data_IF_688557753971
#
_entry.id   IF_688557753971
#
_cell.length_a   1.000
_cell.length_b   1.000
_cell.length_c   1.000
_cell.angle_alpha   90.00
_cell.angle_beta   90.00
_cell.angle_gamma   90.00
#
_symmetry.space_group_name_H-M   'P 1'
#
loop_
_entity.id
_entity.type
_entity.pdbx_description
1 polymer ?
#
# COMPACT_ATOMS: atom_id res chain seq x y z
N UNK A 1 -7.94 18.21 -18.18
CA UNK A 1 -8.60 18.28 -18.85
C UNK A 1 -10.03 17.72 -17.50
N UNK A 2 -11.19 17.70 -16.99
CA UNK A 2 -12.20 17.33 -16.94
C UNK A 2 -12.77 16.14 -17.66
N UNK A 3 -12.98 15.24 -17.41
CA UNK A 3 -13.61 14.20 -18.52
C UNK A 3 -15.19 14.90 -18.31
N UNK A 4 -15.77 15.19 -19.12
CA UNK A 4 -17.47 15.71 -18.79
C UNK A 4 -18.10 14.35 -18.51
N UNK A 5 -19.11 14.52 -17.97
CA UNK A 5 -19.89 13.20 -17.75
C UNK A 5 -20.60 12.71 -18.96
N UNK A 6 -20.79 11.62 -19.29
CA UNK A 6 -21.56 11.25 -20.51
C UNK A 6 -23.14 11.64 -20.05
N UNK A 7 -23.91 11.44 -21.61
CA UNK A 7 -25.25 11.76 -21.21
C UNK A 7 -25.76 10.71 -20.79
N UNK A 8 -26.81 11.06 -19.65
CA UNK A 8 -28.00 10.44 -18.98
C UNK A 8 -28.91 9.63 -20.22
N UNK A 9 -28.16 8.56 -20.93
CA UNK A 9 -29.04 7.55 -21.35
C UNK A 9 -29.66 6.76 -20.45
N UNK A 10 -30.44 5.71 -20.61
CA UNK A 10 -30.95 4.62 -19.65
C UNK A 10 -30.66 3.94 -18.91
N UNK A 11 -29.03 3.68 -19.46
CA UNK A 11 -28.46 2.78 -18.49
C UNK A 11 -27.70 3.56 -17.44
N UNK A 12 -27.20 4.59 -17.67
CA UNK A 12 -26.35 5.54 -16.72
C UNK A 12 -27.48 5.92 -15.79
N UNK A 13 -28.68 6.63 -16.22
CA UNK A 13 -29.65 6.88 -15.11
C UNK A 13 -30.47 5.74 -14.58
N UNK A 14 -30.53 4.43 -14.67
CA UNK A 14 -30.58 3.20 -14.41
C UNK A 14 -29.87 2.88 -12.98
N UNK A 15 -28.62 3.05 -13.26
CA UNK A 15 -27.14 2.49 -12.30
C UNK A 15 -26.86 3.72 -11.86
N UNK A 16 -27.20 4.62 -11.70
CA UNK A 16 -27.72 6.27 -11.14
C UNK A 16 -28.36 5.82 -9.67
N UNK A 17 -29.51 5.58 -10.25
CA UNK A 17 -30.94 5.23 -9.35
C UNK A 17 -30.52 4.01 -8.34
N UNK A 18 -30.05 2.76 -8.61
CA UNK A 18 -29.97 2.14 -8.09
C UNK A 18 -28.49 2.12 -7.04
N UNK A 19 -27.73 2.83 -7.29
CA UNK A 19 -26.49 3.34 -6.46
C UNK A 19 -26.58 4.36 -5.42
N UNK A 20 -28.11 4.99 -5.45
CA UNK A 20 -28.74 5.78 -4.15
C UNK A 20 -29.72 5.46 -3.34
N UNK A 21 -30.29 4.07 -3.66
CA UNK A 21 -31.11 2.95 -3.45
C UNK A 21 -30.84 2.26 -3.03
N UNK A 22 -29.38 1.62 -3.49
CA UNK A 22 -29.28 0.42 -2.90
C UNK A 22 -28.09 0.42 -1.95
N UNK A 23 -27.48 -0.32 -1.12
CA UNK A 23 -26.12 -0.72 -0.29
C UNK A 23 -24.63 -0.58 -1.03
N UNK A 24 -23.62 -0.19 -1.08
CA UNK A 24 -22.51 -0.55 -1.89
C UNK A 24 -22.09 -2.25 -0.96
N UNK A 25 -21.99 -2.93 -2.89
CA UNK A 25 -21.69 -4.03 -2.58
C UNK A 25 -22.41 -5.02 -1.86
N UNK A 26 -23.40 -4.92 -2.38
CA UNK A 26 -24.85 -5.49 -1.97
C UNK A 26 -24.94 -6.34 -3.04
N UNK A 27 -24.28 -8.23 -2.72
CA UNK A 27 -23.96 -8.76 -3.83
C UNK A 27 -25.46 -9.16 -4.29
N UNK A 28 -26.63 -9.45 -4.04
CA UNK A 28 -27.85 -9.94 -4.32
C UNK A 28 -28.50 -8.88 -5.25
N UNK A 29 -27.60 -7.15 -5.32
CA UNK A 29 -28.26 -6.49 -6.45
C UNK A 29 -27.45 -6.14 -7.19
N UNK A 30 -26.12 -6.64 -6.81
CA UNK A 30 -24.93 -6.48 -8.26
C UNK A 30 -24.95 -7.73 -8.93
N UNK A 31 -25.15 -9.27 -8.08
CA UNK A 31 -25.51 -10.27 -8.99
C UNK A 31 -26.94 -10.10 -9.94
N UNK A 32 -28.00 -9.84 -9.48
CA UNK A 32 -29.15 -8.84 -10.11
C UNK A 32 -29.14 -8.49 -11.27
N UNK A 33 -27.89 -7.56 -11.18
CA UNK A 33 -27.60 -6.26 -12.18
C UNK A 33 -27.07 -6.90 -13.33
N UNK A 34 -26.28 -7.75 -12.62
CA UNK A 34 -24.92 -8.54 -13.83
C UNK A 34 -26.31 -9.58 -14.85
N UNK A 35 -26.81 -10.32 -14.23
CA UNK A 35 -27.84 -10.85 -14.94
C UNK A 35 -28.33 -10.54 -15.62
N UNK A 36 -29.52 -9.64 -15.59
CA UNK A 36 -30.63 -9.05 -15.85
C UNK A 36 -30.23 -7.39 -16.86
N UNK A 37 -29.33 -6.87 -16.44
CA UNK A 37 -29.13 -5.47 -16.44
C UNK A 37 -29.73 -4.76 -15.65
N UNK A 38 -29.12 -3.53 -15.47
CA UNK A 38 -29.72 -2.11 -14.58
C UNK A 38 -30.94 -1.85 -15.12
N UNK A 39 -31.07 -1.85 -16.31
CA UNK A 39 -32.79 -1.06 -17.03
C UNK A 39 -33.92 -2.06 -16.13
N UNK A 40 -33.48 -3.15 -16.82
CA UNK A 40 -34.50 -4.10 -16.36
C UNK A 40 -34.51 -4.08 -14.87
N UNK A 41 -33.36 -4.62 -13.72
CA UNK A 41 -33.61 -4.01 -12.42
C UNK A 41 -34.45 -2.78 -12.15
N UNK A 42 -34.12 -2.05 -12.77
CA UNK A 42 -34.73 -0.70 -12.62
C UNK A 42 -36.67 -0.76 -12.69
N UNK A 43 -36.51 -1.40 -13.57
CA UNK A 43 -38.41 -1.50 -13.80
C UNK A 43 -38.66 -2.78 -13.15
N UNK A 44 -38.30 -3.88 -12.53
CA UNK A 44 -38.59 -4.61 -12.07
C UNK A 44 -39.34 -4.03 -10.35
N UNK A 45 -38.25 -3.28 -10.02
CA UNK A 45 -38.28 -2.64 -8.72
C UNK A 45 -39.44 -1.61 -9.06
N UNK A 46 -39.75 -0.45 -10.05
CA UNK A 46 -40.65 0.52 -10.11
C UNK A 46 -42.42 -0.76 -9.79
N UNK A 47 -42.02 -1.88 -10.75
CA UNK A 47 -43.19 -2.82 -10.56
C UNK A 47 -43.79 -3.53 -9.77
N UNK A 48 -43.00 -3.70 -8.57
CA UNK A 48 -42.65 -4.46 -8.06
C UNK A 48 -42.73 -5.73 -7.66
N UNK A 49 -42.19 -6.50 -9.24
CA UNK A 49 -41.62 -7.96 -9.53
C UNK A 49 -40.85 -8.10 -8.95
N UNK A 50 -39.92 -7.94 -8.27
CA UNK A 50 -38.63 -8.28 -8.31
C UNK A 50 -37.95 -8.90 -6.76
N UNK A 51 -38.86 -9.91 -6.50
CA UNK A 51 -39.02 -10.78 -4.84
C UNK A 51 -38.19 -10.39 -3.79
N UNK A 52 -38.12 -10.78 -2.96
CA UNK A 52 -37.77 -10.50 -1.81
C UNK A 52 -36.68 -9.20 -1.64
N UNK A 53 -36.10 -9.29 -2.39
CA UNK A 53 -35.05 -7.93 -2.07
C UNK A 53 -35.82 -6.84 -2.83
N UNK A 54 -36.63 -6.75 -3.48
CA UNK A 54 -37.45 -5.78 -4.14
C UNK A 54 -38.28 -4.54 -2.91
N UNK A 55 -38.95 -5.22 -1.60
CA UNK A 55 -39.85 -4.37 -1.01
C UNK A 55 -38.81 -3.29 -0.35
N UNK A 56 -37.72 -3.55 0.44
CA UNK A 56 -36.88 -2.85 1.18
C UNK A 56 -36.36 -1.69 0.01
N UNK A 57 -35.86 -2.61 -1.11
CA UNK A 57 -35.46 -1.59 -2.40
C UNK A 57 -36.26 -0.76 -2.86
N UNK A 58 -37.54 -1.23 -3.27
CA UNK A 58 -38.86 -0.32 -3.97
C UNK A 58 -39.60 0.88 -2.83
N UNK A 59 -39.21 0.46 -1.71
CA UNK A 59 -39.53 1.71 -0.47
C UNK A 59 -38.65 2.72 -0.25
N UNK A 60 -37.36 2.27 -0.18
CA UNK A 60 -36.05 3.31 -0.74
C UNK A 60 -36.81 3.99 -1.85
N UNK A 61 -36.49 3.72 -3.27
CA UNK A 61 -36.97 3.92 -4.33
C UNK A 61 -38.18 4.80 -4.28
N UNK A 62 -39.09 4.54 -3.73
CA UNK A 62 -40.36 5.99 -3.68
C UNK A 62 -39.91 6.94 -2.88
N UNK A 63 -38.82 6.80 -1.84
CA UNK A 63 -38.56 8.12 -1.00
C UNK A 63 -37.44 8.60 -1.56
N UNK A 64 -36.31 8.23 -2.47
CA UNK A 64 -35.20 8.64 -3.23
C UNK A 64 -35.50 9.73 -3.83
N UNK A 65 -34.56 10.69 -4.43
CA UNK A 65 -34.23 11.65 -5.18
C UNK A 65 -33.03 11.72 -5.97
N UNK A 66 -32.98 10.68 -6.98
CA UNK A 66 -31.70 10.64 -7.91
C UNK A 66 -30.62 11.68 -8.17
N UNK A 67 -31.86 12.11 -8.81
CA UNK A 67 -32.53 13.35 -9.86
C UNK A 67 -31.87 14.41 -8.69
N UNK A 68 -31.78 14.76 -7.83
CA UNK A 68 -31.29 16.09 -6.76
C UNK A 68 -30.02 15.60 -5.86
N UNK A 69 -29.93 14.59 -5.98
CA UNK A 69 -28.71 13.81 -5.70
C UNK A 69 -27.60 13.66 -6.68
N UNK A 70 -27.98 13.38 -8.31
CA UNK A 70 -27.32 13.86 -8.47
C UNK A 70 -26.86 15.68 -9.24
N UNK A 71 -27.86 15.93 -9.24
CA UNK A 71 -27.67 17.82 -9.42
C UNK A 71 -26.60 18.10 -8.06
N UNK A 72 -26.95 17.87 -6.71
CA UNK A 72 -26.25 18.62 -5.80
C UNK A 72 -24.53 17.75 -5.79
N UNK A 73 -24.39 16.39 -6.47
CA UNK A 73 -22.76 15.73 -6.33
C UNK A 73 -22.19 17.08 -7.63
N UNK A 74 -23.32 17.44 -8.46
CA UNK A 74 -22.32 17.98 -9.84
C UNK A 74 -22.06 19.54 -9.14
N UNK A 75 -22.65 20.07 -8.84
CA UNK A 75 -22.35 21.68 -8.04
C UNK A 75 -21.16 21.60 -6.94
N UNK A 76 -21.05 20.05 -6.37
CA UNK A 76 -20.34 19.98 -5.97
C UNK A 76 -18.57 19.11 -6.20
N UNK A 77 -18.73 19.02 -7.58
CA UNK A 77 -17.69 18.72 -8.79
C UNK A 77 -17.58 17.22 -8.30
N UNK A 78 -18.50 16.60 -7.91
CA UNK A 78 -18.50 15.41 -8.05
C UNK A 78 -19.47 14.39 -8.97
N UNK A 79 -18.56 13.91 -9.73
CA UNK A 79 -19.08 13.19 -10.97
C UNK A 79 -19.77 11.78 -10.67
N UNK A 80 -20.23 11.15 -11.72
CA UNK A 80 -20.66 9.49 -11.63
C UNK A 80 -20.52 8.98 -13.22
N UNK A 81 -19.18 8.26 -12.50
CA UNK A 81 -18.23 7.18 -13.45
C UNK A 81 -19.13 5.77 -13.57
N UNK A 82 -19.53 5.40 -14.59
CA UNK A 82 -19.87 3.74 -14.93
C UNK A 82 -19.27 3.29 -15.88
N UNK A 83 -19.49 1.79 -15.58
CA UNK A 83 -18.22 1.20 -16.49
C UNK A 83 -18.60 1.26 -18.45
N UNK A 84 -19.73 2.28 -18.64
CA UNK A 84 -20.17 2.69 -19.83
C UNK A 84 -18.79 3.70 -20.48
N UNK A 85 -18.31 4.28 -19.85
CA UNK A 85 -17.15 5.73 -19.51
C UNK A 85 -16.06 5.09 -19.76
N UNK A 86 -15.36 5.71 -20.70
CA UNK A 86 -13.82 5.59 -20.86
C UNK A 86 -12.81 5.96 -19.96
N UNK A 87 -13.37 6.72 -18.74
CA UNK A 87 -12.64 6.56 -17.04
C UNK A 87 -12.84 5.79 -16.27
N UNK A 88 -13.53 4.53 -17.05
CA UNK A 88 -14.20 3.42 -16.17
C UNK A 88 -12.49 2.40 -15.94
N UNK A 89 -11.78 2.11 -14.91
CA UNK A 89 -10.94 1.56 -14.97
C UNK A 89 -11.41 0.45 -15.04
N UNK A 90 -10.56 -0.86 -16.26
CA UNK A 90 -10.69 -2.15 -16.37
C UNK A 90 -11.28 -3.09 -15.48
N UNK A 91 -9.90 -2.76 -14.47
CA UNK A 91 -9.36 -3.73 -13.40
C UNK A 91 -11.00 -3.80 -12.32
N UNK A 92 -11.42 -3.15 -12.36
CA UNK A 92 -12.93 -3.22 -11.65
C UNK A 92 -13.75 -4.67 -11.87
N UNK A 93 -13.44 -4.89 -13.19
CA UNK A 93 -14.17 -6.00 -13.37
C UNK A 93 -13.79 -7.46 -13.21
N UNK A 94 -12.49 -7.43 -12.53
CA UNK A 94 -12.17 -8.34 -11.56
C UNK A 94 -13.09 -9.28 -10.67
N UNK A 95 -13.73 -7.61 -9.81
CA UNK A 95 -14.87 -7.83 -9.04
C UNK A 95 -15.64 -8.78 -9.21
N UNK A 96 -15.98 -9.28 -10.41
CA UNK A 96 -17.21 -10.04 -11.04
C UNK A 96 -16.56 -11.45 -10.84
N UNK A 97 -15.37 -11.85 -10.76
CA UNK A 97 -15.01 -13.47 -9.97
C UNK A 97 -14.45 -14.05 -8.73
N UNK A 98 -14.73 -12.28 -8.11
CA UNK A 98 -13.91 -12.99 -5.96
C UNK A 98 -15.65 -12.94 -5.65
N UNK A 99 -15.03 -13.97 -4.76
CA UNK A 99 -16.16 -14.63 -3.70
C UNK A 99 -16.56 -13.58 -2.74
N UNK A 100 -17.97 -13.25 -2.38
CA UNK A 100 -17.95 -12.03 -0.91
C UNK A 100 -17.36 -12.31 -0.07
N UNK A 101 -16.67 -11.05 0.48
CA UNK A 101 -16.26 -11.03 1.23
C UNK A 101 -17.21 -10.69 2.53
N UNK A 102 -17.43 -10.99 3.40
CA UNK A 102 -18.62 -10.16 5.04
C UNK A 102 -19.79 -9.92 4.12
N UNK A 103 -20.19 -10.97 3.27
CA UNK A 103 -21.73 -10.61 2.76
C UNK A 103 -21.70 -8.84 1.51
N UNK A 104 -20.29 -8.80 1.18
CA UNK A 104 -19.94 -7.59 0.03
C UNK A 104 -19.33 -8.56 -1.01
N UNK A 105 -19.40 -7.66 -2.09
CA UNK A 105 -18.80 -8.28 -3.51
C UNK A 105 -19.83 -7.73 -4.48
N UNK A 106 -18.97 -7.88 -5.93
CA UNK A 106 -19.39 -7.78 -6.79
C UNK A 106 -18.70 -6.23 -7.51
N UNK A 107 -18.56 -6.31 -8.79
CA UNK A 107 -18.66 -4.78 -9.83
C UNK A 107 -19.60 -3.53 -9.33
N UNK A 108 -19.13 -2.96 -8.78
CA UNK A 108 -19.96 -1.68 -8.64
C UNK A 108 -20.50 -0.98 -9.57
N UNK A 109 -22.26 -0.35 -9.43
CA UNK A 109 -23.23 -0.06 -9.94
C UNK A 109 -22.48 1.52 -10.94
N UNK A 110 -21.39 1.80 -10.03
CA UNK A 110 -20.74 3.34 -10.75
C UNK A 110 -20.23 3.93 -9.56
N UNK A 111 -18.96 4.81 -9.49
CA UNK A 111 -18.30 5.55 -8.63
C UNK A 111 -18.75 6.95 -8.68
N UNK A 112 -19.04 7.18 -7.81
CA UNK A 112 -18.73 8.85 -7.68
C UNK A 112 -17.15 9.50 -7.16
N UNK A 113 -16.97 10.24 -8.38
CA UNK A 113 -15.14 10.38 -8.52
C UNK A 113 -15.37 12.00 -8.28
N UNK A 114 -14.21 13.01 -7.87
CA UNK A 114 -14.11 14.03 -6.86
C UNK A 114 -12.80 14.37 -7.58
N UNK A 115 -12.35 15.57 -8.15
CA UNK A 115 -11.00 15.60 -8.46
C UNK A 115 -10.39 15.88 -9.88
N UNK A 116 -9.20 16.27 -10.10
CA UNK A 116 -9.15 16.75 -11.43
C UNK A 116 -8.46 15.49 -12.69
N UNK A 117 -7.89 14.35 -11.33
CA UNK A 117 -7.32 13.75 -12.67
C UNK A 117 -8.70 12.70 -13.07
N UNK A 118 -8.57 11.39 -14.06
CA UNK A 118 -9.12 10.50 -14.79
C UNK A 118 -8.78 9.35 -14.11
N UNK A 119 -10.03 8.64 -13.87
CA UNK A 119 -9.35 7.40 -12.46
C UNK A 119 -8.82 6.37 -13.50
N UNK A 120 -9.31 5.88 -14.73
CA UNK A 120 -8.58 4.99 -15.24
C UNK A 120 -7.48 4.65 -15.79
N UNK A 121 -6.55 6.21 -15.95
CA UNK A 121 -5.46 6.84 -16.30
C UNK A 121 -4.34 6.77 -14.63
N UNK A 122 -5.35 7.29 -13.64
CA UNK A 122 -4.63 7.11 -12.28
C UNK A 122 -4.26 6.35 -11.48
N UNK A 123 -4.92 5.19 -11.97
CA UNK A 123 -4.70 3.64 -11.18
C UNK A 123 -3.95 2.73 -11.90
N UNK A 124 -3.28 3.02 -12.98
CA UNK A 124 -2.81 2.22 -14.09
C UNK A 124 -1.05 2.77 -13.24
N UNK A 125 -0.50 1.25 -12.66
CA UNK A 125 0.76 0.73 -11.56
C UNK A 125 0.75 1.12 -10.55
N UNK A 126 -0.63 1.77 -9.89
CA UNK A 126 -1.33 2.23 -8.48
C UNK A 126 -1.48 1.24 -7.39
N UNK A 127 -0.88 1.47 -6.48
CA UNK A 127 -0.62 0.69 -5.04
C UNK A 127 -1.06 0.88 -3.53
N UNK A 128 -1.81 -0.06 -3.39
CA UNK A 128 -2.58 0.38 -2.05
C UNK A 128 -2.04 0.28 -1.02
N UNK A 129 -1.74 1.27 -0.20
CA UNK A 129 -0.91 1.09 1.33
C UNK A 129 -2.10 1.42 2.35
N UNK A 130 -1.86 0.32 3.06
CA UNK A 130 -3.64 0.34 3.62
C UNK A 130 -2.49 -0.68 5.14
N UNK A 131 -3.00 0.19 6.83
CA UNK A 131 -2.98 -0.42 7.76
C UNK A 131 -3.88 -0.08 9.22
N UNK A 132 -2.87 -0.16 9.98
CA UNK A 132 -3.80 -0.09 11.36
C UNK A 132 -4.70 1.81 11.57
N UNK A 133 -5.67 1.52 11.98
CA UNK A 133 -6.16 3.48 12.25
C UNK A 133 -4.99 3.93 13.32
N UNK A 134 -4.60 2.85 14.32
CA UNK A 134 -3.54 3.33 15.69
C UNK A 134 -2.01 3.05 14.95
N UNK A 135 -1.83 3.94 13.75
CA UNK A 135 -0.09 4.07 13.53
C UNK A 135 0.85 3.85 14.89
N UNK A 136 1.84 3.12 15.12
CA UNK A 136 3.30 3.39 16.07
C UNK A 136 4.00 4.83 14.81
N UNK A 137 4.59 5.43 15.51
CA UNK A 137 5.35 6.34 14.93
C UNK A 137 6.75 5.81 13.66
N UNK A 138 7.19 4.36 14.16
CA UNK A 138 7.92 3.17 13.28
C UNK A 138 6.34 3.31 12.02
N UNK A 139 5.30 2.71 12.12
CA UNK A 139 4.34 2.55 11.42
C UNK A 139 4.26 3.79 10.29
N UNK A 140 4.11 4.98 10.93
CA UNK A 140 3.37 6.22 10.22
C UNK A 140 4.70 6.73 9.80
N UNK A 141 5.86 6.75 9.81
CA UNK A 141 7.36 6.92 9.03
C UNK A 141 7.31 6.18 7.86
N UNK A 142 6.84 4.41 8.01
CA UNK A 142 7.48 3.77 6.39
C UNK A 142 6.01 3.72 5.79
N UNK A 143 4.77 4.33 6.57
CA UNK A 143 3.78 4.52 5.23
C UNK A 143 3.96 5.67 4.47
N UNK A 144 4.47 6.80 5.20
CA UNK A 144 5.03 7.88 4.74
C UNK A 144 5.93 7.50 3.46
N UNK A 145 6.97 7.20 3.55
CA UNK A 145 8.02 6.47 3.27
C UNK A 145 7.84 5.97 1.76
N UNK A 146 6.67 4.71 1.94
CA UNK A 146 6.21 4.36 0.86
C UNK A 146 5.81 4.72 0.11
N UNK A 147 4.60 5.44 0.27
CA UNK A 147 3.87 6.20 -0.42
C UNK A 147 4.88 7.51 -1.01
N UNK A 148 5.69 8.28 -0.39
CA UNK A 148 6.77 9.00 -1.29
C UNK A 148 6.98 8.10 -2.78
N UNK A 149 7.60 7.36 -2.29
CA UNK A 149 8.99 6.20 -3.40
C UNK A 149 7.52 6.13 -4.33
N UNK A 150 6.35 5.62 -4.09
CA UNK A 150 5.29 4.98 -5.28
C UNK A 150 4.81 6.57 -5.85
N UNK A 151 4.48 7.14 -5.37
CA UNK A 151 4.09 8.75 -6.29
C UNK A 151 4.70 9.13 -6.85
N UNK A 152 6.52 9.07 -6.70
CA UNK A 152 7.74 9.61 -7.20
C UNK A 152 7.59 8.82 -8.28
N UNK A 153 7.53 7.77 -8.68
CA UNK A 153 7.69 6.78 -9.51
C UNK A 153 6.56 7.42 -10.59
N UNK A 154 5.61 7.75 -10.11
CA UNK A 154 4.70 8.13 -11.07
C UNK A 154 3.05 7.52 -10.54
N UNK A 155 3.55 6.30 -9.92
CA UNK A 155 2.52 5.64 -9.93
C UNK A 155 1.49 6.33 -8.38
N UNK A 156 0.23 5.78 -8.97
CA UNK A 156 -0.62 6.23 -7.31
C UNK A 156 -0.74 5.32 -6.26
N UNK A 157 -0.46 5.97 -5.41
CA UNK A 157 -0.98 5.59 -3.68
C UNK A 157 -2.88 5.68 -3.17
N UNK A 158 -3.07 4.32 -3.86
CA UNK A 158 -4.65 4.02 -2.96
C UNK A 158 -4.85 3.71 -1.72
N UNK A 159 -5.58 4.51 -0.80
CA UNK A 159 -6.23 4.21 0.21
C UNK A 159 -7.07 5.03 0.95
N UNK A 160 -7.75 4.41 1.85
CA UNK A 160 -8.87 4.74 3.08
C UNK A 160 -8.84 5.74 3.62
N UNK A 161 -8.26 6.91 3.23
CA UNK A 161 -8.24 7.99 4.14
C UNK A 161 -8.20 8.20 6.13
N UNK A 162 -8.77 6.89 6.24
CA UNK A 162 -8.55 6.34 7.52
C UNK A 162 -7.41 6.68 8.57
N UNK A 163 -7.05 7.36 9.73
CA UNK A 163 -6.01 7.80 11.05
C UNK A 163 -5.14 6.74 10.53
N UNK A 164 -4.00 7.19 11.21
CA UNK A 164 -2.82 6.25 11.17
C UNK A 164 -1.86 5.50 9.56
N UNK A 165 -1.89 4.92 8.63
CA UNK A 165 -1.19 4.26 8.10
C UNK A 165 -1.47 4.92 6.88
N UNK A 166 -3.27 4.87 6.94
CA UNK A 166 -3.73 5.53 5.38
C UNK A 166 -3.66 7.06 5.49
N UNK A 167 -3.17 8.02 6.28
CA UNK A 167 -3.15 9.44 6.20
C UNK A 167 -1.51 9.46 5.98
N UNK A 168 -0.77 8.39 6.70
CA UNK A 168 0.59 8.83 6.58
C UNK A 168 0.73 8.57 5.03
N UNK A 169 0.57 7.26 4.58
CA UNK A 169 0.39 6.83 2.72
C UNK A 169 0.04 8.21 2.32
N UNK A 170 -1.40 8.75 2.03
CA UNK A 170 -1.53 9.86 1.11
C UNK A 170 -0.76 11.50 1.70
N UNK A 171 -0.36 11.44 2.68
CA UNK A 171 0.71 12.64 3.45
C UNK A 171 1.83 12.67 2.48
N UNK A 172 2.81 11.29 2.52
CA UNK A 172 4.12 10.76 1.55
C UNK A 172 3.45 10.88 0.22
N UNK A 173 2.79 10.73 -0.20
CA UNK A 173 2.65 11.09 -2.10
C UNK A 173 2.22 12.50 -2.22
N UNK A 174 1.59 13.20 -1.20
CA UNK A 174 1.95 14.48 -1.44
C UNK A 174 2.70 15.36 -1.33
N UNK A 175 3.74 14.87 -0.49
CA UNK A 175 4.73 15.54 -0.21
C UNK A 175 5.88 15.45 -1.34
N UNK A 176 5.28 14.71 -2.44
CA UNK A 176 6.47 14.68 -3.66
C UNK A 176 5.53 15.04 -4.59
N UNK A 177 4.20 15.87 -4.51
CA UNK A 177 3.63 16.40 -5.68
C UNK A 177 2.85 15.40 -6.16
N UNK A 178 2.88 13.92 -6.09
CA UNK A 178 2.76 12.86 -6.58
C UNK A 178 1.52 12.37 -6.05
N UNK A 179 0.91 11.46 -7.54
CA UNK A 179 -0.75 11.34 -7.41
C UNK A 179 -0.97 10.35 -6.56
N UNK A 180 -2.25 10.41 -6.10
CA UNK A 180 -3.12 9.58 -5.22
C UNK A 180 -4.67 9.77 -4.97
N UNK A 181 -4.68 8.62 -4.26
CA UNK A 181 -6.54 8.38 -4.77
C UNK A 181 -7.17 7.97 -3.43
N UNK A 182 -7.97 8.78 -2.61
CA UNK A 182 -8.35 8.59 -1.63
C UNK A 182 -10.30 7.61 -2.31
N UNK A 183 -10.61 6.21 -0.96
CA UNK A 183 -11.32 5.95 -1.48
C UNK A 183 -11.99 5.91 -0.18
N UNK A 184 -13.46 6.54 -0.32
CA UNK A 184 -14.23 6.64 0.78
C UNK A 184 -15.46 5.69 1.66
N UNK A 185 -15.60 5.50 2.51
CA UNK A 185 -17.31 4.59 3.19
C UNK A 185 -18.24 5.37 3.26
N UNK A 186 -18.33 6.45 2.78
CA UNK A 186 -19.39 7.49 2.53
C UNK A 186 -19.49 8.36 1.03
N UNK A 187 -20.43 9.24 1.08
CA UNK A 187 -20.41 9.76 -0.11
C UNK A 187 -19.16 10.55 -0.26
N UNK A 188 -18.61 10.94 -1.85
CA UNK A 188 -17.31 11.66 -1.96
C UNK A 188 -17.79 12.85 -1.75
N UNK A 189 -18.78 13.38 -1.50
CA UNK A 189 -19.26 14.94 -0.97
C UNK A 189 -19.02 15.05 0.09
N UNK A 190 -18.63 14.19 1.36
CA UNK A 190 -18.39 14.32 2.60
C UNK A 190 -17.10 14.26 2.98
N UNK A 191 -16.78 14.64 4.31
CA UNK A 191 -15.46 14.21 5.17
C UNK A 191 -15.59 13.42 5.90
N UNK A 192 -14.51 12.47 6.18
CA UNK A 192 -14.28 11.54 7.08
C UNK A 192 -13.00 10.78 7.25
N UNK A 193 -12.63 10.78 8.58
CA UNK A 193 -12.70 11.17 9.65
C UNK A 193 -12.79 12.82 9.92
N UNK A 194 -13.75 13.48 10.03
CA UNK A 194 -13.60 15.20 9.98
C UNK A 194 -12.05 15.94 10.50
N UNK A 195 -11.56 14.96 10.87
CA UNK A 195 -9.83 15.47 11.49
C UNK A 195 -9.55 15.54 9.94
N UNK A 196 -9.52 15.00 9.15
CA UNK A 196 -8.62 14.40 7.77
C UNK A 196 -9.59 15.88 6.59
N UNK A 197 -9.88 16.93 6.74
CA UNK A 197 -11.16 17.78 6.18
C UNK A 197 -9.89 18.25 5.18
N UNK A 198 -8.52 18.92 5.81
CA UNK A 198 -7.98 19.47 4.64
C UNK A 198 -7.11 18.68 4.30
N UNK A 199 -6.40 17.47 4.39
CA UNK A 199 -6.19 16.22 3.52
C UNK A 199 -7.29 15.96 2.36
N UNK A 200 -8.38 15.15 2.83
CA UNK A 200 -9.57 15.15 1.45
C UNK A 200 -9.52 16.68 1.04
N UNK A 201 -9.19 17.67 1.06
CA UNK A 201 -9.60 19.20 0.51
C UNK A 201 -8.21 18.90 -0.82
N UNK A 202 -6.99 19.21 -0.15
CA UNK A 202 -6.00 18.59 -0.73
C UNK A 202 -5.87 17.52 -2.39
N UNK A 203 -6.37 16.27 -1.51
CA UNK A 203 -6.34 15.18 -2.62
C UNK A 203 -7.40 15.53 -3.74
N UNK A 204 -8.73 16.18 -2.94
CA UNK A 204 -9.66 16.26 -4.23
C UNK A 204 -9.20 17.52 -5.20
N UNK A 205 -8.05 18.59 -4.85
CA UNK A 205 -7.65 19.38 -5.54
C UNK A 205 -6.76 19.13 -6.95
N UNK A 206 -6.27 18.07 -6.23
CA UNK A 206 -4.56 17.56 -7.08
C UNK A 206 -4.77 15.87 -7.36
N UNK A 207 -5.38 15.44 -6.28
CA UNK A 207 -5.63 13.69 -6.82
C UNK A 207 -6.80 13.70 -7.01
N UNK A 208 -7.91 12.99 -6.55
CA UNK A 208 -9.06 12.11 -6.42
C UNK A 208 -9.41 11.37 -5.19
N UNK A 209 -10.91 11.39 -5.15
CA UNK A 209 -11.67 11.17 -3.73
C UNK A 209 -12.84 10.54 -4.34
N UNK A 210 -12.66 8.97 -4.60
CA UNK A 210 -13.98 7.87 -4.70
C UNK A 210 -14.37 7.71 -3.71
N UNK A 211 -15.47 7.22 -4.28
CA UNK A 211 -16.80 6.36 -3.08
C UNK A 211 -17.79 5.94 -3.93
N UNK A 212 -18.21 4.55 -3.78
CA UNK A 212 -19.63 3.58 -4.12
C UNK A 212 -20.64 4.62 -3.74
N UNK A 213 -20.56 4.94 -2.51
CA UNK A 213 -21.83 5.29 -2.02
C UNK A 213 -21.91 6.99 -1.84
N UNK A 214 -23.92 6.69 -2.73
CA UNK A 214 -24.10 7.93 -2.88
C UNK A 214 -23.88 9.35 -2.29
N UNK A 215 -23.87 10.39 -2.69
CA UNK A 215 -23.58 11.69 -1.93
C UNK A 215 -24.48 11.92 -0.80
N UNK A 216 -24.21 12.55 -0.04
CA UNK A 216 -24.94 12.79 1.60
C UNK A 216 -24.86 10.72 2.36
N UNK A 217 -24.73 10.43 2.23
CA UNK A 217 -24.34 8.93 2.63
C UNK A 217 -23.28 8.89 3.94
N UNK A 218 -23.83 8.64 4.83
CA UNK A 218 -23.04 8.40 6.31
C UNK A 218 -21.84 7.22 5.81
N UNK A 219 -20.84 7.28 6.95
CA UNK A 219 -19.73 5.85 7.12
C UNK A 219 -20.29 5.35 7.74
N UNK A 220 -20.80 4.13 7.29
CA UNK A 220 -21.30 2.75 7.97
C UNK A 220 -19.81 1.77 8.49
N UNK A 221 -20.01 0.81 9.49
CA UNK A 221 -19.41 -0.80 9.27
C UNK A 221 -19.52 -1.36 7.85
N UNK A 222 -20.26 -1.36 7.25
CA UNK A 222 -20.67 -1.97 6.11
C UNK A 222 -20.28 -1.48 4.94
N UNK A 223 -20.57 -0.38 4.85
CA UNK A 223 -20.01 0.33 3.67
C UNK A 223 -18.23 0.51 3.74
N UNK A 224 -17.46 0.44 4.94
CA UNK A 224 -15.89 0.27 5.84
C UNK A 224 -15.63 -1.01 4.78
N UNK A 225 -16.22 -2.34 5.28
CA UNK A 225 -16.33 -3.88 4.31
C UNK A 225 -16.72 -3.52 2.77
N UNK A 226 -17.47 -3.04 2.25
CA UNK A 226 -17.51 -2.73 1.10
C UNK A 226 -16.73 -2.06 0.15
N UNK A 227 -15.81 -1.20 0.67
CA UNK A 227 -15.24 0.19 0.50
C UNK A 227 -13.65 -0.73 0.32
N UNK A 228 -13.89 -1.42 1.10
CA UNK A 228 -11.84 -2.26 1.04
C UNK A 228 -11.77 -3.24 -0.35
N UNK A 229 -12.77 -3.95 -0.80
CA UNK A 229 -12.69 -4.51 -2.05
C UNK A 229 -12.14 -3.30 -3.19
N UNK A 230 -12.73 -2.20 -3.42
CA UNK A 230 -12.44 -0.67 -4.36
C UNK A 230 -10.72 -0.71 -4.01
N UNK A 231 -10.31 -0.54 -2.71
CA UNK A 231 -9.05 -0.14 -2.35
C UNK A 231 -8.09 -1.21 -3.58
N UNK A 232 -8.48 -2.22 -3.27
CA UNK A 232 -7.63 -3.76 -3.60
C UNK A 232 -7.60 -3.62 -5.03
N UNK A 233 -9.16 -3.58 -5.72
CA UNK A 233 -9.66 -3.70 -7.08
C UNK A 233 -8.69 -2.30 -8.07
N UNK A 234 -8.99 -1.03 -7.64
CA UNK A 234 -8.20 0.23 -7.89
C UNK A 234 -6.55 0.21 -7.96
N UNK A 235 -5.98 -1.17 -7.37
CA UNK A 235 -4.34 -1.31 -7.35
C UNK A 235 -4.31 -2.61 -7.93
N UNK A 236 -2.47 -2.68 -8.61
CA UNK A 236 -1.79 -3.92 -8.25
C UNK A 236 -1.19 -4.26 -7.71
N UNK A 237 -1.12 -3.72 -6.48
CA UNK A 237 -0.71 -4.36 -5.65
C UNK A 237 -1.06 -3.48 -4.11
N UNK A 238 -0.83 -4.88 -3.03
CA UNK A 238 -1.64 -3.94 -1.74
C UNK A 238 -0.25 -4.07 -0.79
N UNK A 239 0.48 -3.24 -0.14
CA UNK A 239 1.21 -2.93 0.97
C UNK A 239 0.69 -3.19 2.70
N UNK A 240 0.52 -3.84 3.18
CA UNK A 240 0.05 -4.19 4.53
C UNK A 240 1.10 -3.52 5.34
N UNK A 241 1.30 -2.19 6.01
CA UNK A 241 2.43 -1.76 6.83
C UNK A 241 1.87 -1.58 8.58
N UNK A 242 1.07 -1.73 8.57
CA UNK A 242 1.06 -2.52 10.44
C UNK A 242 -0.07 -2.85 10.12
N UNK A 243 -0.93 -4.35 11.06
CA UNK A 243 -2.08 -4.66 11.13
C UNK A 243 -2.06 -5.80 12.07
N UNK A 244 -2.63 -5.34 13.55
CA UNK A 244 -3.11 -6.34 14.55
C UNK A 244 -3.89 -7.53 13.76
N UNK A 245 -3.97 -8.84 14.43
CA UNK A 245 -4.64 -10.19 14.08
C UNK A 245 -6.25 -10.02 13.98
N UNK A 246 -6.62 -8.81 13.86
CA UNK A 246 -8.21 -8.33 13.80
C UNK A 246 -8.22 -7.13 13.26
N UNK A 247 -7.64 -6.75 12.12
CA UNK A 247 -7.34 -5.51 11.63
C UNK A 247 -7.89 -5.51 9.96
N UNK A 248 -8.85 -4.47 10.31
CA UNK A 248 -9.70 -3.89 8.78
C UNK A 248 -8.33 -3.75 7.50
N UNK A 249 -7.63 -3.70 7.78
CA UNK A 249 -6.59 -3.44 6.77
C UNK A 249 -5.92 -5.15 6.16
N UNK A 250 -6.26 -6.31 7.18
CA UNK A 250 -6.13 -7.53 6.70
C UNK A 250 -7.45 -8.14 5.67
N UNK A 251 -8.60 -7.29 5.46
CA UNK A 251 -9.93 -7.29 4.63
C UNK A 251 -9.15 -7.03 3.15
N UNK A 252 -8.65 -5.94 3.07
CA UNK A 252 -8.23 -5.27 1.90
C UNK A 252 -7.33 -6.21 1.43
N UNK A 253 -6.29 -6.69 2.06
CA UNK A 253 -5.49 -7.26 2.22
C UNK A 253 -5.72 -9.00 1.23
N UNK A 254 -7.09 -9.38 1.94
CA UNK A 254 -7.58 -10.56 1.52
C UNK A 254 -8.72 -10.69 0.43
N UNK A 255 -8.52 -9.33 0.17
CA UNK A 255 -9.40 -9.06 -1.53
C UNK A 255 -8.58 -8.62 -2.67
N UNK A 256 -7.09 -8.50 -2.30
CA UNK A 256 -5.95 -8.54 -2.91
C UNK A 256 -5.42 -9.55 -3.37
N UNK A 257 -5.73 -10.56 -2.15
CA UNK A 257 -4.86 -12.27 -2.91
C UNK A 257 -6.45 -12.77 -3.72
N UNK A 258 -7.35 -12.57 -3.52
CA UNK A 258 -8.63 -12.77 -4.17
C UNK A 258 -8.96 -12.22 -5.96
N UNK A 259 -7.73 -11.00 -5.93
CA UNK A 259 -7.80 -10.42 -7.39
C UNK A 259 -6.93 -10.27 -7.85
N UNK A 260 -5.52 -11.46 -7.41
CA UNK A 260 -4.64 -11.95 -7.88
C UNK A 260 -3.80 -10.63 -8.10
N UNK A 261 -4.16 -9.45 -6.82
CA UNK A 261 -2.53 -8.57 -6.91
C UNK A 261 -1.75 -8.75 -5.90
N UNK A 262 -0.34 -8.56 -5.64
CA UNK A 262 0.73 -8.85 -5.49
C UNK A 262 0.66 -8.21 -3.77
N UNK A 263 0.09 -9.24 -2.87
CA UNK A 263 0.18 -8.35 -1.34
C UNK A 263 1.22 -8.46 -1.15
N UNK A 264 1.62 -7.49 -0.51
CA UNK A 264 3.12 -7.21 0.97
C UNK A 264 2.85 -7.04 2.01
N UNK A 265 3.77 -7.25 3.13
CA UNK A 265 3.45 -6.70 4.10
C UNK A 265 5.29 -5.95 4.88
N UNK A 266 5.03 -5.12 5.51
CA UNK A 266 6.04 -4.52 6.08
C UNK A 266 6.63 -5.06 7.66
N UNK A 267 7.59 -5.94 7.69
CA UNK A 267 7.88 -6.61 8.71
C UNK A 267 8.07 -5.10 10.16
N UNK A 268 7.40 -5.58 11.35
CA UNK A 268 7.78 -4.55 12.54
C UNK A 268 8.26 -5.92 13.66
N UNK A 269 8.55 -4.95 15.17
CA UNK A 269 9.20 -5.64 16.07
C UNK A 269 8.11 -7.18 16.19
N UNK A 270 8.83 -7.94 16.51
CA UNK A 270 8.13 -9.31 16.75
C UNK A 270 7.24 -9.23 18.11
N UNK A 271 7.65 -8.19 19.17
CA UNK A 271 6.79 -7.93 20.59
C UNK A 271 6.14 -7.03 20.12
N UNK A 272 5.41 -6.32 18.92
CA UNK A 272 4.74 -5.33 18.62
C UNK A 272 3.15 -5.59 18.17
N UNK A 273 2.37 -5.79 18.93
CA UNK A 273 0.50 -6.18 18.62
C UNK A 273 0.01 -5.55 16.88
N UNK A 274 0.99 -4.57 16.58
CA UNK A 274 0.45 -3.94 15.13
C UNK A 274 1.19 -4.45 13.95
N UNK A 275 1.97 -5.11 15.23
CA UNK A 275 2.61 -6.04 13.53
C UNK A 275 2.37 -7.32 13.26
N UNK A 276 1.62 -7.97 14.55
CA UNK A 276 0.98 -9.75 14.42
C UNK A 276 0.44 -10.26 13.18
N UNK A 277 -0.47 -9.28 13.04
CA UNK A 277 -1.19 -9.50 11.65
C UNK A 277 -0.09 -9.62 10.46
N UNK A 278 0.32 -8.47 10.23
CA UNK A 278 1.43 -8.69 8.89
C UNK A 278 2.26 -10.09 9.22
N UNK A 279 2.73 -10.47 10.42
CA UNK A 279 3.85 -11.33 10.68
C UNK A 279 2.85 -12.54 10.50
N UNK A 280 1.69 -12.74 10.50
CA UNK A 280 0.94 -13.77 10.20
C UNK A 280 0.90 -13.85 8.56
N UNK A 281 0.69 -13.21 7.80
CA UNK A 281 0.56 -12.82 6.32
C UNK A 281 1.79 -13.44 5.39
N UNK A 282 2.62 -13.29 5.92
CA UNK A 282 4.16 -13.09 5.36
C UNK A 282 4.71 -14.73 5.91
N UNK A 283 4.60 -15.10 6.95
CA UNK A 283 4.68 -16.75 7.53
C UNK A 283 3.73 -17.36 7.13
N UNK A 284 2.40 -17.08 6.42
CA UNK A 284 1.34 -18.49 5.77
C UNK A 284 2.03 -18.00 4.34
N UNK A 285 2.82 -17.17 3.52
CA UNK A 285 3.07 -17.02 2.36
C UNK A 285 2.09 -16.47 1.31
N UNK A 286 1.30 -15.69 2.05
CA UNK A 286 0.35 -14.65 1.31
C UNK A 286 0.75 -13.24 1.29
N UNK A 287 1.85 -13.20 1.52
CA UNK A 287 2.55 -11.92 1.35
C UNK A 287 3.82 -11.80 1.42
N UNK A 288 4.74 -11.16 0.64
CA UNK A 288 5.60 -11.02 -0.04
C UNK A 288 6.16 -9.80 1.08
N UNK A 289 7.68 -9.97 1.41
CA UNK A 289 7.96 -8.60 2.61
C UNK A 289 8.46 -8.15 1.75
N UNK A 290 8.13 -6.65 2.42
CA UNK A 290 9.21 -5.17 1.56
C UNK A 290 9.43 -4.62 2.75
N UNK A 291 10.63 -3.35 2.75
CA UNK A 291 11.12 -3.20 3.88
C UNK A 291 11.14 -1.69 3.43
N UNK A 292 11.11 -1.09 1.90
CA UNK A 292 10.88 -0.07 1.88
C UNK A 292 10.23 0.14 0.15
N UNK A 293 9.94 1.48 -0.74
CA UNK A 293 9.17 1.46 -1.78
C UNK A 293 10.03 1.27 -2.86
N UNK A 294 11.13 0.68 -2.83
CA UNK A 294 12.24 0.22 -3.92
C UNK A 294 11.24 -1.12 -3.77
N UNK A 295 11.59 -2.38 -2.83
CA UNK A 295 10.99 -3.32 -3.13
C UNK A 295 9.06 -3.55 -3.31
N UNK A 296 8.23 -2.70 -3.06
CA UNK A 296 7.31 -2.15 -3.64
C UNK A 296 7.11 -2.56 -4.98
N UNK A 297 7.71 -1.13 -5.38
CA UNK A 297 7.52 -1.08 -7.31
C UNK A 297 8.40 -2.28 -7.84
N UNK A 298 9.22 -2.77 -7.29
CA UNK A 298 10.09 -4.39 -7.97
C UNK A 298 8.65 -5.55 -7.74
N UNK A 299 8.20 -5.16 -6.65
CA UNK A 299 6.91 -6.31 -6.43
C UNK A 299 5.77 -6.20 -7.74
N UNK A 300 5.72 -4.80 -7.74
CA UNK A 300 4.40 -4.78 -8.74
C UNK A 300 4.66 -4.23 -10.47
N UNK A 301 5.99 -4.18 -10.86
CA UNK A 301 6.34 -4.28 -12.22
C UNK A 301 6.19 -5.78 -12.88
N UNK A 302 5.50 -5.43 -13.78
CA UNK A 302 5.04 -6.96 -14.90
C UNK A 302 6.46 -7.34 -15.56
N UNK A 303 7.13 -6.55 -15.53
CA UNK A 303 8.78 -7.13 -16.47
C UNK A 303 9.82 -6.21 -15.77
N UNK A 304 10.82 -6.86 -15.26
CA UNK A 304 12.03 -6.65 -14.76
C UNK A 304 12.91 -5.62 -15.34
N UNK A 305 12.38 -4.73 -16.03
CA UNK A 305 12.63 -3.12 -16.52
C UNK A 305 13.07 -2.45 -15.93
N UNK A 306 12.53 -2.42 -14.64
CA UNK A 306 13.10 -1.63 -13.74
C UNK A 306 14.05 -2.43 -12.31
N UNK A 307 15.06 -2.84 -12.91
CA UNK A 307 16.44 -3.40 -12.19
C UNK A 307 16.48 -2.02 -10.79
N UNK A 308 15.71 -2.21 -9.33
CA UNK A 308 15.71 -1.65 -8.76
C UNK A 308 17.37 -2.04 -8.42
N UNK A 309 18.53 -1.01 -8.75
CA UNK A 309 19.62 -1.12 -8.02
C UNK A 309 19.53 -1.46 -6.24
N UNK A 310 19.78 -3.06 -5.54
CA UNK A 310 20.23 -2.91 -4.78
C UNK A 310 20.75 -1.49 -3.72
N UNK A 311 20.06 -1.39 -2.57
CA UNK A 311 20.15 -0.31 -2.01
C UNK A 311 21.39 -1.30 -1.23
N UNK A 312 22.88 -1.55 -1.70
CA UNK A 312 23.87 -1.93 -0.92
C UNK A 312 23.93 -0.83 0.60
N UNK A 313 23.55 -2.02 1.81
CA UNK A 313 23.81 -1.40 2.94
C UNK A 313 25.28 -0.09 3.17
N UNK A 314 25.57 0.54 4.36
CA UNK A 314 26.35 0.94 3.80
C UNK A 314 27.45 0.44 3.70
N UNK A 315 28.41 0.70 2.76
CA UNK A 315 29.55 -0.15 2.68
C UNK A 315 30.58 0.33 3.29
N UNK A 316 30.95 -0.41 4.05
CA UNK A 316 31.53 -0.36 5.10
C UNK A 316 32.99 -0.94 5.06
N UNK A 317 34.59 -0.25 5.41
CA UNK A 317 35.94 -0.57 5.05
C UNK A 317 36.09 -2.06 4.80
N UNK A 318 35.40 -2.36 5.59
CA UNK A 318 35.51 -4.33 5.89
C UNK A 318 35.03 -4.98 4.49
N UNK A 319 33.72 -4.47 3.89
CA UNK A 319 33.08 -4.90 2.90
C UNK A 319 34.21 -4.64 1.48
N UNK A 320 34.74 -3.86 1.36
CA UNK A 320 35.56 -3.38 0.52
C UNK A 320 37.38 -3.76 0.51
N UNK A 321 37.62 -5.00 1.73
CA UNK A 321 38.54 -5.74 1.74
C UNK A 321 39.00 -7.04 0.97
N UNK A 322 39.73 -6.89 0.61
CA UNK A 322 39.66 -8.67 -0.17
C UNK A 322 39.80 -9.95 0.76
N UNK A 323 39.28 -11.09 -0.04
CA UNK A 323 39.10 -11.92 1.02
C UNK A 323 40.36 -12.46 1.65
N UNK A 324 42.00 -12.44 1.82
CA UNK A 324 42.96 -12.29 2.32
C UNK A 324 42.79 -11.86 3.40
N UNK A 325 42.71 -10.19 2.59
CA UNK A 325 42.63 -9.09 3.76
C UNK A 325 41.79 -8.94 5.36
N UNK A 326 40.30 -9.63 4.89
CA UNK A 326 39.57 -10.04 5.77
C UNK A 326 40.01 -11.25 6.55
N UNK A 327 40.77 -12.23 5.53
CA UNK A 327 41.13 -13.15 6.88
C UNK A 327 42.35 -12.92 8.11
N UNK A 328 43.19 -12.29 6.97
CA UNK A 328 44.21 -11.61 8.21
C UNK A 328 43.74 -10.37 9.35
N UNK A 329 42.80 -10.06 9.35
CA UNK A 329 42.13 -9.09 9.65
C UNK A 329 41.43 -9.59 11.10
N UNK A 330 40.42 -10.47 10.66
CA UNK A 330 40.25 -11.90 11.66
C UNK A 330 41.31 -12.54 12.48
N UNK A 331 42.35 -12.43 11.77
CA UNK A 331 43.30 -12.91 12.72
C UNK A 331 43.92 -12.28 13.92
N UNK A 332 43.84 -10.56 13.94
CA UNK A 332 44.26 -9.69 14.85
C UNK A 332 44.02 -9.62 15.92
N UNK A 333 44.07 -10.06 16.84
CA UNK A 333 43.71 -9.74 18.48
C UNK A 333 43.42 -8.11 18.40
N UNK A 334 42.25 -8.40 19.50
CA UNK A 334 41.21 -7.33 20.08
C UNK A 334 42.23 -6.72 21.16
N UNK A 335 43.11 -7.27 21.92
CA UNK A 335 43.25 -6.85 23.43
C UNK A 335 44.89 -6.94 23.07
N UNK A 336 45.49 -7.62 23.19
CA UNK A 336 46.82 -7.72 22.98
C UNK A 336 47.40 -7.85 21.93
N UNK A 337 48.45 -6.99 21.56
CA UNK A 337 49.35 -7.37 19.84
C UNK A 337 50.01 -8.87 20.28
N UNK A 338 49.88 -9.01 18.90
CA UNK A 338 50.66 -10.39 18.13
C UNK A 338 51.81 -9.94 17.03
N UNK A 339 52.41 -10.80 17.29
CA UNK A 339 53.79 -10.86 16.44
C UNK A 339 52.97 -11.48 14.78
N UNK A 340 53.90 -10.76 13.77
CA UNK A 340 54.05 -11.36 12.33
C UNK A 340 53.41 -13.12 12.34
N UNK A 341 54.19 -13.56 13.39
CA UNK A 341 54.37 -15.18 12.77
C UNK A 341 52.75 -15.75 13.58
N UNK A 342 53.01 -15.48 14.65
CA UNK A 342 51.76 -15.34 15.35
C UNK A 342 49.90 -15.30 14.49
N UNK A 343 50.25 -14.10 14.11
CA UNK A 343 49.07 -13.96 13.25
C UNK A 343 48.79 -14.56 12.47
N UNK A 344 50.18 -14.96 11.41
CA UNK A 344 50.49 -15.64 10.09
C UNK A 344 50.01 -17.61 10.59
N UNK A 345 50.17 -17.59 11.72
CA UNK A 345 49.68 -19.42 11.73
C UNK A 345 47.88 -19.14 11.93
N UNK A 346 47.66 -18.29 12.86
CA UNK A 346 46.01 -18.22 12.98
C UNK A 346 45.53 -17.58 11.58
N UNK A 347 46.19 -17.09 10.92
CA UNK A 347 45.39 -16.83 9.44
C UNK A 347 45.61 -17.81 8.97
N UNK A 348 46.61 -19.06 8.65
CA UNK A 348 46.58 -20.07 7.85
C UNK A 348 47.33 -19.89 6.91
N UNK A 349 47.81 -18.80 6.51
CA UNK A 349 48.56 -18.31 5.46
C UNK A 349 50.70 -17.64 5.49
N UNK A 350 51.19 -17.91 4.51
CA UNK A 350 52.42 -17.18 4.22
C UNK A 350 53.04 -16.14 5.12
N UNK A 351 53.77 -15.89 5.62
CA UNK A 351 53.89 -14.78 6.53
C UNK A 351 54.33 -13.21 5.47
N UNK A 352 54.48 -13.57 4.04
CA UNK A 352 54.83 -12.74 3.35
C UNK A 352 53.59 -12.28 2.69
N UNK A 353 52.11 -12.91 2.80
CA UNK A 353 51.05 -12.65 2.55
C UNK A 353 50.33 -11.63 3.19
N UNK A 354 50.56 -12.42 4.48
CA UNK A 354 50.20 -11.31 5.46
C UNK A 354 50.79 -10.24 6.54
N UNK A 355 52.15 -9.96 6.22
CA UNK A 355 53.00 -9.00 6.12
C UNK A 355 52.11 -8.05 4.90
N UNK A 356 52.02 -8.05 3.84
CA UNK A 356 51.07 -7.76 2.41
C UNK A 356 50.04 -6.60 3.37
N UNK A 357 49.04 -7.57 3.59
CA UNK A 357 47.60 -7.51 3.87
C UNK A 357 47.84 -6.46 5.21
N UNK A 358 48.50 -7.08 6.24
CA UNK A 358 49.15 -6.09 7.38
C UNK A 358 49.23 -4.76 7.12
N UNK A 359 50.47 -4.25 6.40
CA UNK A 359 50.26 -2.82 5.50
C UNK A 359 48.93 -2.12 4.92
N UNK A 360 48.33 -2.73 4.67
CA UNK A 360 46.98 -2.37 3.78
C UNK A 360 46.40 -2.06 4.76
N UNK A 361 45.85 -3.32 5.82
CA UNK A 361 45.13 -2.79 6.75
C UNK A 361 45.53 -1.85 7.96
N UNK A 362 46.83 -1.01 8.55
CA UNK A 362 47.29 -0.08 8.85
C UNK A 362 46.66 0.74 8.54
N UNK A 363 47.17 1.26 7.15
CA UNK A 363 46.77 2.12 6.23
C UNK A 363 45.47 2.87 5.93
N UNK A 364 44.66 1.70 6.32
CA UNK A 364 43.13 2.18 6.31
C UNK A 364 42.75 1.95 7.70
N UNK A 365 43.54 2.11 8.73
CA UNK A 365 42.94 2.44 10.10
C UNK A 365 42.52 1.40 10.97
N UNK A 366 42.32 0.19 10.31
CA UNK A 366 41.96 -0.56 10.71
C UNK A 366 42.93 -2.02 11.39
N UNK A 367 43.78 -1.96 11.76
CA UNK A 367 45.18 -2.32 13.20
C UNK A 367 46.04 -1.51 13.28
N UNK A 368 46.11 -1.25 14.33
CA UNK A 368 47.23 -0.43 15.18
C UNK A 368 48.78 -1.35 15.03
N UNK A 369 49.52 -0.59 14.61
CA UNK A 369 50.66 -1.29 14.52
C UNK A 369 51.79 -0.92 15.42
N UNK A 370 52.41 -1.42 16.89
CA UNK A 370 53.21 -0.75 18.14
C UNK A 370 54.57 -0.97 17.25
N UNK A 371 55.15 -0.03 18.03
CA UNK A 371 56.34 0.68 17.72
C UNK A 371 58.03 -0.14 18.03
N UNK A 372 58.06 -1.36 18.90
CA UNK A 372 58.18 -2.42 19.73
C UNK A 372 58.94 -3.52 18.85
N UNK A 373 60.16 -3.85 19.30
CA UNK A 373 61.06 -4.96 18.44
C UNK A 373 60.60 -6.28 19.89
N UNK A 374 60.04 -7.34 19.06
CA UNK A 374 59.25 -7.31 17.50
C UNK A 374 58.06 -6.67 17.69
N UNK A 375 57.39 -6.52 16.46
CA UNK A 375 56.30 -5.38 16.26
C UNK A 375 55.22 -6.07 16.30
N UNK A 376 54.53 -5.48 17.07
CA UNK A 376 53.44 -6.04 17.65
C UNK A 376 51.72 -5.30 16.96
N UNK A 377 51.38 -6.51 16.55
CA UNK A 377 49.79 -5.93 15.66
C UNK A 377 48.76 -6.44 16.98
N UNK A 378 47.73 -5.09 16.87
CA UNK A 378 46.11 -5.35 17.19
C UNK A 378 44.72 -4.90 16.10
N UNK A 379 43.75 -5.05 16.80
CA UNK A 379 42.51 -4.33 16.34
C UNK A 379 43.20 -2.77 17.04
N UNK A 380 41.94 -1.49 15.87
CA UNK A 380 42.12 -0.29 16.13
C UNK A 380 40.72 -0.19 17.09
N UNK A 381 40.57 0.36 18.33
CA UNK A 381 39.50 0.55 18.83
C UNK A 381 38.70 1.31 18.34
N UNK A 382 37.36 0.75 18.24
CA UNK A 382 36.48 0.60 17.49
C UNK A 382 35.83 0.26 16.15
N UNK A 383 36.70 -0.26 15.48
CA UNK A 383 36.67 -1.38 14.50
C UNK A 383 36.17 -2.97 15.42
N UNK A 384 36.37 -3.04 16.72
CA UNK A 384 35.91 -4.62 17.07
C UNK A 384 34.10 -4.37 16.75
N UNK A 385 33.15 -5.63 16.33
CA UNK A 385 31.92 -5.52 17.19
C UNK A 385 31.75 -5.64 18.73
N UNK A 386 30.80 -4.30 18.74
CA UNK A 386 30.65 -4.42 20.16
C UNK A 386 30.22 -5.93 20.73
N UNK A 387 30.22 -6.44 21.74
CA UNK A 387 30.04 -7.54 22.45
C UNK A 387 28.36 -7.80 22.86
N UNK A 388 27.18 -8.17 21.98
CA UNK A 388 25.93 -8.04 22.77
C UNK A 388 25.79 -7.82 23.95
N UNK A 389 25.66 -7.10 24.70
CA UNK A 389 25.34 -6.90 25.96
C UNK A 389 24.36 -7.94 26.49
N UNK A 390 24.96 -9.00 27.51
CA UNK A 390 23.73 -9.56 28.43
C UNK A 390 23.33 -8.30 29.01
N UNK A 391 22.06 -8.40 29.67
CA UNK A 391 21.62 -7.57 30.39
C UNK A 391 19.98 -7.72 30.26
#
# INVERSE_FOLDING_TARGET
>A
VTARPGPLDAERRARLVLSVVGEPGDPRLLDLVAEIGPVAVLEALEQQSAGEISEALAERLRTARPEDTYAAALRKKVRFVTPADDEWPEQLEDLAHAEPLHQRGGVPLGLWVRGPLRLDEVVQGAVAVVGARSATSYGARVAGEVGAAVAASGAAVVSGAAFGIDQAAHRGALAVDGPTVAVLACGADRVYPQAHQQLLAVIADEGLVVSEAAPGCAPTRIRFLARNRLIAALSFGVVVVEAAVRSGALNTANWGDQLSRVVMGVPGPVTSAASQGVHQMIRARNALLVTDGGDVLEAVSQSGEQAVVPVAGLVSVRDLLTPLQRQVLDAVPVVRGATLPQIARTAGRHQSEVGDALRVLVAQELVDQGDGVPRLWRLRAGTAPRPSGSG
#
